data_IF_987913184250
#
_entry.id   IF_987913184250
#
_cell.length_a   1.000
_cell.length_b   1.000
_cell.length_c   1.000
_cell.angle_alpha   90.00
_cell.angle_beta   90.00
_cell.angle_gamma   90.00
#
_symmetry.space_group_name_H-M   'P 1'
#
loop_
_entity.id
_entity.type
_entity.pdbx_description
1 polymer ?
#
# COMPACT_ATOMS: atom_id res chain seq x y z
N UNK A 1 -15.95 -46.32 6.17
CA UNK A 1 -16.66 -45.09 7.22
C UNK A 1 -15.16 -44.39 7.39
N UNK A 2 -15.25 -42.88 7.59
CA UNK A 2 -14.98 -42.19 7.70
C UNK A 2 -13.42 -41.25 7.38
N UNK A 3 -13.02 -41.22 6.48
CA UNK A 3 -11.72 -40.31 6.22
C UNK A 3 -12.00 -39.04 7.30
N UNK A 4 -10.70 -38.65 8.10
CA UNK A 4 -10.63 -37.96 9.01
C UNK A 4 -9.48 -36.71 7.82
N UNK A 5 -10.43 -35.43 7.50
CA UNK A 5 -9.42 -34.39 7.05
C UNK A 5 -9.11 -33.87 8.45
N UNK A 6 -7.64 -33.61 8.75
CA UNK A 6 -6.87 -32.97 9.35
C UNK A 6 -7.07 -31.50 9.25
N UNK A 7 -7.76 -30.65 9.83
CA UNK A 7 -7.62 -28.93 9.78
C UNK A 7 -6.87 -28.73 10.38
N UNK A 8 -6.11 -27.79 9.50
CA UNK A 8 -4.51 -27.48 10.11
C UNK A 8 -5.04 -26.02 9.69
N UNK A 9 -5.27 -25.93 11.29
CA UNK A 9 -5.31 -24.22 11.58
C UNK A 9 -3.94 -23.45 11.69
N UNK A 10 -3.64 -22.90 11.06
CA UNK A 10 -2.45 -22.15 10.87
C UNK A 10 -2.80 -20.80 11.44
N UNK A 11 -1.75 -20.77 12.85
CA UNK A 11 -1.66 -20.00 13.38
C UNK A 11 -1.05 -18.43 12.76
N UNK A 12 -1.05 -17.24 12.65
CA UNK A 12 -0.99 -16.63 12.16
C UNK A 12 -0.08 -15.68 13.22
N UNK A 13 0.84 -15.69 13.28
CA UNK A 13 2.01 -15.39 14.80
C UNK A 13 1.89 -13.39 14.46
N UNK A 14 0.68 -12.80 14.71
CA UNK A 14 0.54 -11.07 15.11
C UNK A 14 1.78 -10.90 16.08
N UNK A 15 3.56 -10.66 15.46
CA UNK A 15 4.10 -10.38 16.64
C UNK A 15 3.28 -9.26 17.14
N UNK A 16 2.83 -8.68 18.21
CA UNK A 16 2.90 -7.50 19.21
C UNK A 16 3.73 -6.67 19.55
N UNK A 17 4.14 -6.21 18.34
CA UNK A 17 5.33 -5.36 19.03
C UNK A 17 4.22 -4.07 19.72
N UNK A 18 4.64 -4.44 21.40
CA UNK A 18 4.50 -2.91 21.82
C UNK A 18 4.76 -2.11 21.41
N UNK A 19 3.82 -1.11 20.70
CA UNK A 19 3.85 0.22 20.29
C UNK A 19 3.93 1.11 20.90
N UNK A 20 5.17 1.49 21.21
CA UNK A 20 5.13 3.46 22.13
C UNK A 20 3.45 3.86 21.65
N UNK A 21 3.21 4.43 23.00
CA UNK A 21 1.80 5.02 23.61
C UNK A 21 1.51 6.19 22.48
N UNK A 22 0.69 5.67 21.52
CA UNK A 22 0.76 6.83 20.69
C UNK A 22 -0.50 8.55 21.00
N UNK A 23 0.49 9.61 20.79
CA UNK A 23 -0.26 10.53 21.38
C UNK A 23 -1.71 11.02 20.44
N UNK A 24 -2.76 11.33 21.00
CA UNK A 24 -3.65 11.46 20.06
C UNK A 24 -3.76 12.96 20.24
N UNK A 25 -4.06 13.49 19.17
CA UNK A 25 -4.29 14.58 18.32
C UNK A 25 -5.63 14.65 17.37
N UNK A 26 -5.89 16.21 17.07
CA UNK A 26 -6.73 16.23 15.60
C UNK A 26 -5.88 16.43 14.22
N UNK A 27 -6.98 15.92 13.21
CA UNK A 27 -5.88 16.45 11.77
C UNK A 27 -4.60 17.17 12.07
N UNK A 28 -3.25 16.49 10.64
CA UNK A 28 -2.08 17.22 10.46
C UNK A 28 -2.44 17.96 9.08
N UNK A 29 -2.45 19.51 8.96
CA UNK A 29 -2.88 19.56 7.43
C UNK A 29 -1.51 20.89 7.17
N UNK A 30 -0.90 20.12 6.48
CA UNK A 30 0.25 20.57 5.70
C UNK A 30 -0.20 21.18 4.25
N UNK A 31 -0.69 22.28 4.08
CA UNK A 31 -1.04 22.87 2.90
C UNK A 31 0.12 23.92 2.66
N UNK A 32 1.61 24.25 2.68
CA UNK A 32 2.40 25.21 2.48
C UNK A 32 3.72 24.71 3.39
N UNK A 33 4.81 25.08 2.71
CA UNK A 33 6.14 25.25 3.52
C UNK A 33 5.81 25.69 5.41
N UNK A 34 4.94 27.08 4.83
CA UNK A 34 4.82 27.23 6.26
C UNK A 34 4.15 26.57 7.11
N UNK A 35 3.47 25.78 7.14
CA UNK A 35 2.65 24.72 7.98
C UNK A 35 3.36 23.90 8.66
N UNK A 36 4.89 24.01 8.45
CA UNK A 36 5.84 22.78 8.70
C UNK A 36 6.42 23.11 10.54
N UNK A 37 5.28 23.19 11.38
CA UNK A 37 5.53 23.91 12.59
C UNK A 37 5.08 22.97 13.82
N UNK A 38 5.51 22.92 15.14
CA UNK A 38 5.25 21.90 15.94
C UNK A 38 3.82 21.72 16.51
N UNK A 39 3.43 22.80 16.15
CA UNK A 39 1.83 22.97 16.13
C UNK A 39 1.33 22.49 15.37
N UNK A 40 1.71 22.32 13.99
CA UNK A 40 1.33 21.30 12.99
C UNK A 40 2.06 19.90 13.47
N UNK A 41 2.51 19.34 14.61
CA UNK A 41 2.60 18.07 14.56
C UNK A 41 3.81 17.66 13.72
N UNK A 42 4.77 18.92 12.96
CA UNK A 42 5.97 18.25 13.55
C UNK A 42 6.78 18.07 14.52
N UNK A 43 7.34 17.31 14.70
CA UNK A 43 8.17 16.56 15.92
C UNK A 43 10.09 16.78 15.83
N UNK A 44 10.41 17.25 14.77
CA UNK A 44 11.35 16.91 14.51
C UNK A 44 11.78 17.64 12.47
N UNK A 45 13.46 17.50 12.42
CA UNK A 45 13.98 17.95 11.17
C UNK A 45 13.65 19.13 10.56
N UNK A 46 14.29 19.40 9.58
CA UNK A 46 14.07 20.44 8.94
C UNK A 46 13.82 20.63 7.12
N UNK A 47 13.22 19.90 6.85
CA UNK A 47 12.75 19.80 5.19
C UNK A 47 14.06 20.42 4.42
N UNK A 48 15.14 19.19 4.49
CA UNK A 48 16.18 18.87 3.45
C UNK A 48 16.44 17.39 3.07
N UNK A 49 17.24 17.15 2.11
CA UNK A 49 17.80 15.88 2.23
C UNK A 49 18.67 15.46 3.00
N UNK A 50 18.23 14.71 3.71
CA UNK A 50 18.72 13.83 5.09
C UNK A 50 18.12 14.00 6.27
N UNK A 51 17.60 15.33 6.14
CA UNK A 51 16.75 15.57 7.29
C UNK A 51 15.34 15.99 7.24
N UNK A 52 14.64 14.97 6.50
CA UNK A 52 13.19 15.31 6.25
C UNK A 52 12.33 16.42 7.34
N UNK A 53 11.21 16.89 7.29
CA UNK A 53 10.29 17.06 8.42
C UNK A 53 9.70 15.54 8.98
N UNK A 54 9.54 15.81 9.94
CA UNK A 54 9.04 14.66 10.89
C UNK A 54 7.63 14.88 11.56
N UNK A 55 6.77 14.36 11.15
CA UNK A 55 5.26 13.49 11.99
C UNK A 55 5.39 12.25 12.11
N UNK A 56 5.97 12.25 13.58
CA UNK A 56 5.49 10.76 14.17
C UNK A 56 5.26 10.81 15.99
N UNK A 57 4.72 9.70 16.27
CA UNK A 57 4.10 9.03 17.43
C UNK A 57 2.84 9.25 17.71
N UNK A 58 1.82 9.70 16.61
CA UNK A 58 0.38 10.52 16.84
C UNK A 58 -0.71 8.98 16.40
N UNK A 59 -1.64 9.51 17.14
CA UNK A 59 -3.08 8.63 16.69
C UNK A 59 -3.79 9.86 16.47
N UNK A 60 -4.84 9.63 15.22
CA UNK A 60 -5.68 10.55 14.55
C UNK A 60 -6.65 10.02 14.55
N UNK A 61 -7.43 10.43 15.12
CA UNK A 61 -9.43 9.90 15.34
C UNK A 61 -9.66 11.48 14.37
N UNK A 62 -9.90 11.17 12.95
CA UNK A 62 -10.75 12.20 12.13
C UNK A 62 -11.82 12.39 12.03
N UNK A 63 -12.89 11.33 12.84
CA UNK A 63 -13.87 11.48 13.27
C UNK A 63 -14.81 11.65 12.30
N UNK A 64 -14.33 11.92 11.08
CA UNK A 64 -15.47 12.23 9.97
C UNK A 64 -14.93 13.42 9.05
N UNK A 65 -13.54 14.73 9.69
CA UNK A 65 -12.71 15.34 8.92
C UNK A 65 -12.32 14.38 7.68
N UNK A 66 -11.94 15.44 6.75
CA UNK A 66 -11.44 15.08 5.57
C UNK A 66 -10.09 14.58 5.85
N UNK A 67 -9.53 14.58 6.30
CA UNK A 67 -8.45 14.40 6.34
C UNK A 67 -7.30 13.56 7.85
N UNK A 68 -6.63 12.66 7.88
CA UNK A 68 -5.84 12.49 9.22
C UNK A 68 -4.70 13.01 9.15
N UNK A 69 -4.08 12.94 7.98
CA UNK A 69 -3.00 13.77 7.35
C UNK A 69 -3.21 14.60 6.25
N UNK A 70 -2.78 15.26 5.88
CA UNK A 70 -2.78 16.48 4.34
C UNK A 70 -1.16 16.40 4.55
N UNK A 71 -0.42 16.44 3.10
CA UNK A 71 0.87 17.12 2.89
C UNK A 71 0.45 17.80 1.51
N UNK A 72 0.56 18.64 1.86
CA UNK A 72 0.25 19.56 -0.02
C UNK A 72 1.18 20.78 -0.32
N UNK A 73 1.88 20.54 -1.46
CA UNK A 73 2.44 21.62 -2.52
C UNK A 73 3.11 21.84 -2.03
N UNK A 74 4.33 21.04 -1.66
CA UNK A 74 5.73 21.26 -1.08
C UNK A 74 6.68 20.31 -1.92
N UNK A 75 8.12 20.14 -1.73
CA UNK A 75 9.17 19.65 -2.28
C UNK A 75 10.43 19.55 -1.23
N UNK A 76 9.94 19.81 0.10
CA UNK A 76 10.19 19.86 0.79
C UNK A 76 10.36 17.93 1.83
N UNK A 77 11.22 17.28 1.69
CA UNK A 77 11.27 15.69 2.31
C UNK A 77 10.26 15.89 3.58
N UNK A 78 9.08 14.83 3.60
CA UNK A 78 8.52 14.84 4.38
C UNK A 78 9.05 13.13 5.26
N UNK A 79 9.00 12.99 6.77
CA UNK A 79 9.00 11.54 6.99
C UNK A 79 7.71 11.52 7.70
N UNK A 80 7.00 10.27 7.73
CA UNK A 80 5.25 10.48 8.80
C UNK A 80 5.41 8.77 8.90
N UNK A 81 5.92 8.20 10.08
CA UNK A 81 6.01 7.03 10.99
C UNK A 81 5.48 7.17 12.24
N UNK A 82 4.81 5.60 12.06
CA UNK A 82 4.85 5.35 14.00
C UNK A 82 3.33 6.53 14.02
N UNK A 83 2.48 6.15 12.91
CA UNK A 83 1.23 6.89 13.13
C UNK A 83 0.07 6.53 12.99
N UNK A 84 -1.50 6.29 13.42
CA UNK A 84 -2.74 5.81 13.68
C UNK A 84 -3.32 6.52 12.84
N UNK A 85 -4.23 5.98 11.92
CA UNK A 85 -5.01 7.27 11.45
C UNK A 85 -6.37 6.71 11.09
N UNK A 86 -7.87 6.95 11.84
CA UNK A 86 -9.04 6.23 11.89
C UNK A 86 -10.10 7.30 11.02
N UNK A 87 -10.90 6.81 10.56
CA UNK A 87 -12.30 7.34 10.35
C UNK A 87 -12.44 8.59 9.59
N UNK A 88 -11.18 9.29 8.32
CA UNK A 88 -11.33 10.27 7.36
C UNK A 88 -12.08 10.06 6.09
N UNK A 89 -13.01 11.05 5.89
CA UNK A 89 -14.02 11.20 5.18
C UNK A 89 -13.29 11.92 3.57
N UNK A 90 -12.23 11.95 3.40
CA UNK A 90 -11.21 11.57 1.92
C UNK A 90 -10.20 10.76 2.16
N UNK A 91 -9.56 11.25 3.02
CA UNK A 91 -8.21 9.89 2.79
C UNK A 91 -7.44 9.89 4.58
N UNK A 92 -7.22 8.76 4.58
CA UNK A 92 -6.32 8.61 5.79
C UNK A 92 -5.21 10.38 6.02
N UNK A 93 -4.67 9.30 5.08
CA UNK A 93 -2.96 10.22 4.76
C UNK A 93 -3.14 10.54 3.20
N UNK A 94 -3.41 11.58 2.79
CA UNK A 94 -3.16 12.19 1.39
C UNK A 94 -1.96 13.02 1.17
N UNK A 95 -1.28 12.44 0.11
CA UNK A 95 -0.17 13.37 -0.88
C UNK A 95 -0.60 14.05 -1.87
N UNK A 96 -0.41 15.44 -2.26
CA UNK A 96 -1.02 16.34 -3.10
C UNK A 96 0.24 17.31 -3.89
N UNK A 97 0.14 17.57 -4.92
CA UNK A 97 1.40 18.10 -5.51
C UNK A 97 2.56 18.27 -4.90
N UNK A 98 2.71 16.97 -4.40
CA UNK A 98 4.34 16.90 -3.72
C UNK A 98 5.27 16.23 -3.75
N UNK A 99 6.53 16.36 -3.29
CA UNK A 99 7.55 15.35 -3.39
C UNK A 99 8.28 15.24 -2.29
N UNK A 100 8.69 13.67 -2.44
CA UNK A 100 9.74 13.24 -1.44
C UNK A 100 9.36 12.91 -0.56
N UNK A 101 8.02 12.06 -0.60
CA UNK A 101 7.35 12.30 0.55
C UNK A 101 7.25 10.75 1.47
N UNK A 102 7.77 10.22 2.52
CA UNK A 102 7.96 8.62 3.16
C UNK A 102 7.08 8.64 4.23
N UNK A 103 6.32 7.69 3.63
CA UNK A 103 5.17 7.07 4.66
C UNK A 103 5.80 5.48 5.00
N UNK A 104 6.16 5.70 6.51
CA UNK A 104 6.21 4.25 7.35
C UNK A 104 5.66 3.70 8.51
N UNK A 105 5.71 2.41 8.49
CA UNK A 105 5.07 2.09 9.84
C UNK A 105 3.82 2.51 10.03
N UNK A 106 2.67 2.92 9.43
CA UNK A 106 1.60 3.44 9.43
C UNK A 106 0.64 2.51 9.57
N UNK A 107 -0.80 2.66 10.52
CA UNK A 107 -2.18 2.07 10.02
C UNK A 107 -3.17 2.96 9.60
N UNK A 108 -4.33 2.69 9.16
CA UNK A 108 -5.05 3.00 8.39
C UNK A 108 -6.44 2.60 8.72
N UNK A 109 -7.48 3.32 9.26
CA UNK A 109 -8.54 2.35 8.85
C UNK A 109 -10.23 2.96 9.18
N UNK A 110 -10.86 2.54 8.06
CA UNK A 110 -12.10 2.97 8.03
C UNK A 110 -12.49 4.22 7.59
N UNK A 111 -11.27 4.79 6.68
CA UNK A 111 -11.28 5.91 5.72
C UNK A 111 -11.62 5.87 4.28
N UNK A 112 -12.69 6.44 3.94
CA UNK A 112 -12.88 6.48 2.35
C UNK A 112 -11.47 6.31 1.45
N UNK A 113 -10.63 7.01 1.56
CA UNK A 113 -8.97 6.11 0.90
C UNK A 113 -8.24 6.06 2.27
N UNK A 114 -7.62 4.88 2.43
CA UNK A 114 -6.65 4.43 3.22
C UNK A 114 -5.12 5.86 2.96
N UNK A 115 -4.70 5.40 1.76
CA UNK A 115 -3.39 6.54 1.39
C UNK A 115 -3.71 7.13 0.12
N UNK A 116 -3.11 7.99 -0.29
CA UNK A 116 -3.54 9.03 -1.38
C UNK A 116 -2.58 9.68 -1.86
N UNK A 117 -1.66 9.19 -3.18
CA UNK A 117 -1.22 10.61 -4.07
C UNK A 117 -2.11 10.71 -4.79
N UNK A 118 -1.47 12.52 -5.12
CA UNK A 118 -1.87 12.61 -6.17
C UNK A 118 -1.68 13.97 -6.82
N UNK A 119 -1.49 13.90 -8.17
CA UNK A 119 -0.27 14.77 -8.78
C UNK A 119 1.06 14.93 -8.27
N UNK A 120 1.24 13.83 -7.63
CA UNK A 120 2.52 13.64 -6.52
C UNK A 120 3.98 13.25 -7.03
N UNK A 121 5.52 12.72 -6.66
CA UNK A 121 6.30 12.30 -7.09
C UNK A 121 7.23 11.92 -5.80
N UNK A 122 8.27 10.74 -6.33
CA UNK A 122 9.16 9.86 -5.30
C UNK A 122 8.35 10.29 -4.00
N UNK A 123 7.33 9.33 -4.20
CA UNK A 123 6.42 8.98 -2.57
C UNK A 123 6.89 7.52 -2.36
N UNK A 124 7.50 7.29 -1.07
CA UNK A 124 7.63 5.57 -0.52
C UNK A 124 6.46 5.91 0.33
N UNK A 125 6.01 4.51 0.49
CA UNK A 125 5.26 3.96 1.47
C UNK A 125 5.86 2.77 1.86
N UNK A 126 5.87 2.18 3.23
CA UNK A 126 6.20 1.35 3.64
C UNK A 126 5.99 0.63 4.81
N UNK A 127 5.61 -0.65 5.23
CA UNK A 127 5.11 -1.24 6.07
C UNK A 127 3.67 -0.74 7.02
N UNK A 128 3.02 -0.52 5.74
CA UNK A 128 1.30 0.27 6.15
C UNK A 128 0.20 -1.00 6.17
N UNK A 129 -0.56 -0.98 7.90
CA UNK A 129 -1.56 -2.02 7.81
C UNK A 129 -2.90 -1.02 7.14
N UNK A 130 -3.40 -0.85 6.15
CA UNK A 130 -4.30 -0.16 5.41
C UNK A 130 -5.55 -1.18 5.54
N UNK A 131 -6.91 -0.98 6.38
CA UNK A 131 -7.82 -1.88 6.25
C UNK A 131 -9.49 -1.29 6.00
N UNK A 132 -10.25 -1.76 5.93
CA UNK A 132 -11.59 -1.48 5.92
C UNK A 132 -12.13 -0.18 5.28
N UNK A 133 -10.94 0.59 4.08
CA UNK A 133 -10.97 1.85 3.25
C UNK A 133 -11.53 1.45 2.23
N UNK A 134 -12.59 1.91 1.88
CA UNK A 134 -13.53 1.57 0.17
C UNK A 134 -12.33 1.47 -0.85
N UNK A 135 -11.68 2.29 -0.80
CA UNK A 135 -10.36 2.52 -1.42
C UNK A 135 -8.73 2.56 -0.49
N UNK A 136 -8.11 1.12 -0.73
CA UNK A 136 -7.51 0.99 0.63
C UNK A 136 -5.95 1.70 0.22
N UNK A 137 -4.70 1.88 -1.01
CA UNK A 137 -4.27 2.91 -1.17
C UNK A 137 -4.77 3.21 -3.19
N UNK A 138 -4.51 4.58 -3.20
CA UNK A 138 -5.32 5.21 -4.49
C UNK A 138 -3.95 6.20 -5.24
N UNK A 139 -3.39 6.00 -5.86
CA UNK A 139 -2.65 6.83 -6.82
C UNK A 139 -2.87 7.21 -7.96
N UNK A 140 -3.10 8.61 -8.26
CA UNK A 140 -3.76 9.22 -9.26
C UNK A 140 -2.61 10.21 -9.72
N UNK A 141 -2.54 10.29 -11.07
CA UNK A 141 -1.16 11.00 -11.85
C UNK A 141 0.00 11.40 -11.68
N UNK A 142 0.68 10.49 -10.34
CA UNK A 142 1.70 10.38 -10.16
C UNK A 142 3.00 9.58 -10.59
N UNK A 143 4.05 10.07 -10.51
CA UNK A 143 5.27 9.01 -10.98
C UNK A 143 6.64 8.50 -9.61
N UNK A 144 7.35 7.77 -9.78
CA UNK A 144 8.08 6.96 -8.99
C UNK A 144 7.20 7.22 -7.19
N UNK A 145 6.51 5.94 -7.26
CA UNK A 145 5.50 5.75 -6.06
C UNK A 145 5.90 4.32 -5.57
N UNK A 146 6.47 4.48 -4.98
CA UNK A 146 6.71 2.87 -4.97
C UNK A 146 6.22 2.85 -3.14
N UNK A 147 5.86 1.43 -2.98
CA UNK A 147 4.86 0.63 -1.82
C UNK A 147 5.59 -0.62 -2.11
N UNK A 148 5.89 -0.52 -0.55
CA UNK A 148 6.71 -2.08 0.10
C UNK A 148 6.16 -2.54 1.11
N UNK A 149 5.94 -3.91 1.14
CA UNK A 149 5.37 -4.78 2.63
C UNK A 149 4.23 -4.24 3.32
N UNK A 150 3.21 -3.47 2.35
CA UNK A 150 1.87 -3.43 2.75
C UNK A 150 0.81 -4.31 3.04
N UNK A 151 0.02 -4.30 3.92
CA UNK A 151 -0.82 -5.18 4.02
C UNK A 151 -2.23 -4.20 3.87
N UNK A 152 -3.20 -4.55 3.01
CA UNK A 152 -4.22 -4.16 2.78
C UNK A 152 -5.60 -4.88 2.57
N UNK A 153 -6.03 -4.72 3.27
CA UNK A 153 -7.38 -5.42 3.87
C UNK A 153 -8.83 -5.44 3.69
N UNK A 154 -9.60 -5.84 2.95
CA UNK A 154 -11.15 -5.59 3.68
C UNK A 154 -11.37 -4.21 2.67
N UNK A 155 -11.23 -4.11 1.97
CA UNK A 155 -11.04 -2.71 0.47
C UNK A 155 -12.23 -3.00 -0.35
N UNK A 156 -12.86 -2.19 -1.31
CA UNK A 156 -13.44 -2.66 -2.43
C UNK A 156 -12.00 -2.28 -3.31
N UNK A 157 -11.58 -1.66 -3.34
CA UNK A 157 -10.19 -1.80 -4.55
C UNK A 157 -8.98 -1.49 -3.42
N UNK A 158 -8.23 -2.49 -3.43
CA UNK A 158 -7.24 -2.61 -2.90
C UNK A 158 -6.00 -1.17 -2.55
N UNK A 159 -5.17 -1.69 -4.16
CA UNK A 159 -4.21 -0.65 -4.52
C UNK A 159 -4.75 -0.46 -5.76
N UNK A 160 -4.95 0.85 -6.17
CA UNK A 160 -5.38 1.71 -7.16
C UNK A 160 -4.04 2.71 -8.04
N UNK A 161 -4.00 2.04 -9.17
CA UNK A 161 -3.02 3.02 -9.59
C UNK A 161 -3.70 3.79 -10.93
N UNK A 162 -3.59 4.77 -11.15
CA UNK A 162 -4.45 5.68 -12.37
C UNK A 162 -3.47 6.22 -12.97
N UNK A 163 -3.24 6.64 -14.47
CA UNK A 163 -2.30 7.40 -14.59
C UNK A 163 -1.04 7.56 -14.26
N UNK A 164 -0.72 6.63 -13.22
CA UNK A 164 0.23 6.38 -12.66
C UNK A 164 1.64 5.78 -13.44
N UNK A 165 2.94 6.59 -13.16
CA UNK A 165 4.39 6.22 -14.06
C UNK A 165 5.34 6.09 -13.33
N UNK A 166 6.15 4.61 -13.70
CA UNK A 166 7.39 4.80 -13.28
C UNK A 166 7.25 3.86 -11.63
N UNK A 167 6.82 3.05 -11.54
CA UNK A 167 6.00 2.68 -10.02
C UNK A 167 6.08 1.52 -9.59
N UNK A 168 6.42 0.69 -8.69
CA UNK A 168 6.52 -0.33 -7.59
C UNK A 168 5.55 -0.77 -6.81
N UNK A 169 4.76 -1.71 -6.73
CA UNK A 169 4.66 -2.59 -5.72
C UNK A 169 5.20 -3.51 -5.49
N UNK A 170 5.88 -3.79 -4.36
CA UNK A 170 6.09 -5.04 -3.83
C UNK A 170 6.32 -5.33 -2.34
N UNK A 171 6.08 -7.04 -1.93
CA UNK A 171 6.26 -7.32 -1.17
C UNK A 171 4.48 -6.95 -0.14
N UNK A 172 3.38 -6.99 -0.47
CA UNK A 172 2.52 -6.42 -0.38
C UNK A 172 1.54 -7.86 -0.21
N UNK A 173 0.92 -7.86 1.04
CA UNK A 173 -0.38 -8.90 1.31
C UNK A 173 -1.58 -8.05 1.30
N UNK A 174 -2.44 -8.40 0.26
CA UNK A 174 -3.46 -7.62 -0.16
C UNK A 174 -4.73 -8.79 -0.25
N UNK A 175 -5.50 -8.82 0.58
CA UNK A 175 -6.44 -9.78 1.11
C UNK A 175 -7.89 -9.41 1.46
N UNK A 176 -8.88 -10.11 1.17
CA UNK A 176 -10.13 -10.07 1.22
C UNK A 176 -10.99 -8.88 0.50
N UNK A 177 -10.22 -8.55 -0.61
CA UNK A 177 -10.92 -6.96 -1.70
C UNK A 177 -11.71 -7.22 -2.31
N UNK A 178 -13.09 -6.59 -2.34
CA UNK A 178 -13.75 -6.82 -3.85
C UNK A 178 -13.16 -7.16 -5.24
N UNK A 179 -11.56 -6.02 -5.39
CA UNK A 179 -10.61 -5.90 -6.34
C UNK A 179 -9.43 -5.83 -5.88
N UNK A 180 -8.41 -6.53 -6.07
CA UNK A 180 -7.34 -6.93 -5.28
C UNK A 180 -5.84 -5.25 -5.73
N UNK A 181 -6.08 -5.46 -7.04
CA UNK A 181 -5.33 -4.00 -7.69
C UNK A 181 -5.95 -3.75 -9.12
N UNK A 182 -6.04 -2.28 -9.25
CA UNK A 182 -6.33 -1.82 -10.49
C UNK A 182 -5.53 -1.38 -11.10
N UNK A 183 -5.29 -1.67 -12.31
CA UNK A 183 -4.07 -0.29 -13.20
C UNK A 183 -5.19 -0.29 -14.47
N UNK A 184 -5.18 1.49 -14.84
CA UNK A 184 -5.72 2.34 -15.21
C UNK A 184 -5.42 3.46 -15.68
N UNK A 185 -6.09 4.06 -16.55
CA UNK A 185 -6.12 5.90 -17.43
C UNK A 185 -4.71 5.85 -17.84
N UNK A 186 -3.80 4.72 -18.67
CA UNK A 186 -2.84 4.89 -19.08
C UNK A 186 -1.62 4.84 -17.77
N UNK A 187 -1.54 3.99 -17.24
CA UNK A 187 -0.32 3.82 -16.45
C UNK A 187 0.83 3.43 -17.97
N UNK A 188 1.83 3.36 -17.40
CA UNK A 188 3.45 3.32 -18.22
C UNK A 188 4.73 2.76 -16.55
N UNK A 189 4.91 1.49 -17.13
CA UNK A 189 6.07 1.18 -15.83
C UNK A 189 5.81 0.69 -14.66
N UNK A 190 4.55 0.33 -14.58
CA UNK A 190 4.24 -0.45 -13.15
C UNK A 190 5.29 -1.66 -13.25
N UNK A 191 5.60 -2.23 -12.01
CA UNK A 191 6.17 -2.91 -11.39
C UNK A 191 5.34 -3.72 -10.51
N UNK A 192 4.78 -4.95 -10.38
CA UNK A 192 3.80 -5.81 -9.58
C UNK A 192 4.94 -6.83 -9.57
N UNK A 193 5.33 -7.26 -8.42
CA UNK A 193 6.05 -8.75 -8.04
C UNK A 193 6.20 -9.01 -6.32
N UNK A 194 6.45 -10.00 -6.16
CA UNK A 194 6.43 -10.52 -4.47
C UNK A 194 5.24 -10.13 -3.83
N UNK A 195 4.20 -9.65 -4.56
CA UNK A 195 2.68 -9.96 -3.57
C UNK A 195 2.12 -10.80 -3.44
N UNK A 196 1.12 -10.64 -2.69
CA UNK A 196 0.01 -12.34 -2.31
C UNK A 196 -1.29 -11.72 -2.53
N UNK A 197 -2.25 -11.86 -3.67
CA UNK A 197 -3.79 -11.61 -3.34
C UNK A 197 -4.55 -13.30 -3.00
N UNK A 198 -4.76 -12.26 -1.71
CA UNK A 198 -5.85 -13.45 -1.10
C UNK A 198 -7.21 -12.99 -0.77
N UNK A 199 -7.83 -14.10 -1.17
CA UNK A 199 -9.48 -14.12 -1.16
C UNK A 199 -10.30 -13.05 -1.55
N UNK A 200 -9.51 -12.07 -2.62
CA UNK A 200 -9.97 -11.30 -3.35
C UNK A 200 -10.67 -11.87 -4.24
N UNK A 201 -11.72 -10.91 -4.51
CA UNK A 201 -13.27 -11.31 -5.41
C UNK A 201 -12.66 -11.33 -6.82
N UNK A 202 -11.62 -10.42 -7.22
CA UNK A 202 -11.15 -9.80 -8.49
C UNK A 202 -9.79 -9.78 -7.92
N UNK A 203 -8.76 -10.42 -8.11
CA UNK A 203 -7.11 -10.15 -7.62
C UNK A 203 -6.80 -9.89 -8.04
N UNK A 204 -6.57 -9.35 -9.45
CA UNK A 204 -6.22 -7.99 -9.84
C UNK A 204 -7.46 -7.72 -11.28
N UNK A 205 -7.26 -6.22 -11.69
CA UNK A 205 -7.51 -5.65 -13.31
C UNK A 205 -7.08 -4.66 -13.82
N UNK A 206 -6.30 -4.96 -14.90
CA UNK A 206 -5.37 -3.90 -15.61
C UNK A 206 -5.91 -3.39 -16.89
N UNK A 207 -5.66 -2.33 -17.34
CA UNK A 207 -6.00 -2.11 -18.80
C UNK A 207 -4.76 -1.86 -19.47
N UNK A 208 -3.75 -2.31 -19.13
CA UNK A 208 -1.96 -2.33 -19.84
C UNK A 208 -1.38 -0.99 -18.88
N UNK A 209 0.04 -1.35 -18.65
CA UNK A 209 0.94 -0.49 -18.43
C UNK A 209 1.96 -1.67 -17.16
N UNK A 210 1.61 -2.23 -16.80
CA UNK A 210 2.01 -3.01 -15.70
C UNK A 210 2.72 -4.71 -16.15
N UNK A 211 4.15 -4.42 -15.83
CA UNK A 211 4.63 -5.44 -15.24
C UNK A 211 4.07 -6.95 -14.19
N UNK A 212 3.75 -7.80 -14.32
CA UNK A 212 3.17 -8.41 -13.16
C UNK A 212 4.38 -9.66 -12.50
N UNK A 213 5.67 -9.11 -12.57
CA UNK A 213 6.38 -9.97 -12.31
C UNK A 213 8.06 -8.64 -12.66
N UNK A 214 9.18 -9.38 -11.97
CA UNK A 214 10.30 -8.22 -12.04
C UNK A 214 11.45 -8.98 -13.00
N UNK A 215 10.75 -10.08 -13.79
CA UNK A 215 11.92 -10.78 -14.54
C UNK A 215 12.66 -11.84 -13.71
N UNK A 216 12.38 -12.28 -12.67
CA UNK A 216 12.80 -13.56 -11.77
C UNK A 216 11.84 -14.10 -11.00
N UNK A 217 10.61 -13.03 -10.73
CA UNK A 217 9.87 -13.67 -9.25
C UNK A 217 8.82 -12.51 -9.49
N UNK A 218 7.60 -13.16 -9.65
CA UNK A 218 5.85 -13.02 -9.65
C UNK A 218 5.30 -12.68 -8.51
N UNK A 219 4.22 -12.73 -8.71
CA UNK A 219 3.14 -12.83 -7.48
C UNK A 219 2.60 -14.03 -7.09
N UNK A 220 1.79 -14.00 -5.79
CA UNK A 220 1.32 -15.04 -5.43
C UNK A 220 -0.50 -14.90 -5.60
N UNK A 221 -0.75 -15.64 -6.50
CA UNK A 221 -2.51 -15.66 -6.61
C UNK A 221 -2.78 -16.92 -5.92
N UNK A 222 -4.06 -16.35 -4.97
CA UNK A 222 -4.74 -17.16 -4.05
C UNK A 222 -5.93 -18.22 -5.03
N UNK A 223 -5.55 -19.73 -5.21
CA UNK A 223 -6.22 -20.65 -6.10
C UNK A 223 -5.82 -21.17 -7.70
N UNK A 224 -4.63 -20.32 -7.75
CA UNK A 224 -3.77 -20.85 -9.56
C UNK A 224 -2.91 -22.07 -8.63
N UNK A 225 -3.11 -22.94 -9.40
CA UNK A 225 -2.40 -24.05 -9.55
C UNK A 225 -1.82 -24.55 -10.68
N UNK A 226 -0.24 -24.77 -10.89
CA UNK A 226 0.41 -25.34 -11.74
C UNK A 226 1.54 -26.43 -11.14
N UNK A 227 2.38 -26.62 -11.80
CA UNK A 227 3.58 -27.61 -11.74
C UNK A 227 4.35 -26.49 -10.86
N UNK A 228 5.76 -27.26 -10.06
CA UNK A 228 6.78 -26.29 -10.26
C UNK A 228 7.44 -27.54 -10.05
N UNK A 229 8.07 -27.94 -11.55
CA UNK A 229 8.93 -29.11 -11.82
C UNK A 229 10.26 -29.44 -11.22
N UNK A 230 10.68 -28.06 -11.20
CA UNK A 230 12.53 -27.88 -10.80
C UNK A 230 12.16 -27.57 -9.27
N UNK A 231 11.53 -26.72 -8.60
CA UNK A 231 11.34 -26.80 -7.07
C UNK A 231 12.24 -25.19 -6.75
N UNK A 232 11.92 -24.98 -7.70
CA UNK A 232 12.50 -23.27 -7.23
C UNK A 232 11.49 -22.22 -7.02
N UNK A 233 10.52 -22.68 -6.42
CA UNK A 233 9.19 -21.88 -5.59
C UNK A 233 8.32 -21.19 -6.34
N UNK A 234 8.60 -21.53 -7.66
CA UNK A 234 8.24 -20.78 -9.08
C UNK A 234 7.11 -21.24 -9.87
N UNK A 235 5.83 -21.38 -10.17
CA UNK A 235 5.33 -21.91 -11.01
C UNK A 235 4.81 -21.98 -12.29
N UNK A 236 5.36 -23.37 -12.91
CA UNK A 236 5.95 -23.43 -14.57
C UNK A 236 4.77 -22.73 -15.78
N UNK A 237 3.60 -22.46 -15.51
CA UNK A 237 2.68 -21.38 -16.00
C UNK A 237 2.55 -20.31 -15.88
N UNK A 238 2.65 -19.49 -16.79
CA UNK A 238 2.00 -18.40 -16.06
C UNK A 238 0.35 -17.79 -15.41
N UNK A 239 0.54 -17.13 -15.07
CA UNK A 239 -0.82 -16.83 -14.48
C UNK A 239 -1.54 -15.41 -15.31
N UNK A 240 -2.74 -15.64 -16.00
CA UNK A 240 -2.67 -15.04 -16.57
C UNK A 240 -3.88 -13.21 -15.66
N UNK A 241 -3.36 -12.32 -15.80
CA UNK A 241 -4.16 -11.07 -15.91
C UNK A 241 -4.69 -10.09 -16.49
N UNK A 242 -4.77 -9.99 -17.79
CA UNK A 242 -5.15 -9.22 -18.41
C UNK A 242 -5.39 -10.11 -20.11
N UNK A 243 -6.10 -9.75 -21.08
CA UNK A 243 -5.70 -10.22 -22.47
C UNK A 243 -4.40 -10.04 -23.11
N UNK A 244 -3.35 -9.35 -22.59
CA UNK A 244 -1.97 -9.36 -23.18
C UNK A 244 -1.00 -9.20 -21.96
N UNK A 245 -1.36 -9.45 -20.84
CA UNK A 245 -0.72 -9.28 -19.45
C UNK A 245 -0.63 -10.75 -18.73
N UNK A 246 0.33 -10.85 -18.39
CA UNK A 246 0.38 -12.50 -17.43
C UNK A 246 1.98 -11.70 -16.28
N UNK A 247 1.06 -12.66 -15.15
CA UNK A 247 2.79 -12.64 -14.39
C UNK A 247 3.28 -14.15 -14.95
N UNK A 248 4.62 -13.94 -15.05
CA UNK A 248 5.46 -14.99 -15.97
C UNK A 248 5.86 -15.59 -15.10
N UNK A 249 6.26 -15.49 -13.85
CA UNK A 249 6.84 -16.37 -12.18
C UNK A 249 6.11 -16.45 -11.51
N UNK A 250 4.82 -17.00 -11.62
CA UNK A 250 3.66 -16.98 -10.39
C UNK A 250 4.32 -18.04 -9.07
N UNK A 251 4.07 -17.02 -8.04
CA UNK A 251 5.08 -17.71 -6.99
C UNK A 251 3.82 -19.13 -6.66
N UNK A 252 4.74 -20.12 -6.12
CA UNK A 252 3.99 -21.57 -5.32
C UNK A 252 3.53 -21.23 -3.93
N UNK A 253 3.88 -20.33 -3.34
CA UNK A 253 3.75 -20.14 -1.68
C UNK A 253 3.77 -18.30 -1.25
N UNK A 254 2.64 -18.26 -0.65
CA UNK A 254 3.19 -16.62 -0.33
C UNK A 254 3.80 -16.53 1.07
N UNK A 255 4.75 -17.92 1.57
CA UNK A 255 5.25 -17.72 2.48
C UNK A 255 6.86 -17.29 2.52
N UNK A 256 7.25 -17.09 1.23
CA UNK A 256 8.47 -16.60 1.07
C UNK A 256 8.38 -15.21 0.36
N UNK A 257 7.17 -14.04 0.68
CA UNK A 257 7.42 -13.15 0.28
C UNK A 257 8.53 -11.83 2.04
#
# INVERSE_FOLDING_TARGET
MRKTVLSLMVLVLVATTAWAELVRRGPILITSDQDFTPENGVVGGWGVFGDPYIISGVRIDAGGDDYGILISGTIRPVLIRDVEVLGARTAGIKVQSAKGVTIEDVRVRGCAVGISAFLSTEVIVSRAWIEECPDGVRLVFSSGVDLYDLHVSRCRTGVWFAGTTGSLLAGAVIEACDVGMAVELGCEGIVVAQNAFLGCRLPARSDGGAAWDNGVRGNYWEGFVSPDEDGDGILDQPYPVGPEEEDRFPLASWSEL
#
